data_IF_452483025050
#
_entry.id   IF_452483025050
#
_cell.length_a   1.000
_cell.length_b   1.000
_cell.length_c   1.000
_cell.angle_alpha   90.00
_cell.angle_beta   90.00
_cell.angle_gamma   90.00
#
_symmetry.space_group_name_H-M   'P 1'
#
loop_
_entity.id
_entity.type
_entity.pdbx_description
1 polymer ?
#
# COMPACT_ATOMS: atom_id res chain seq x y z
N UNK A 1 5.70 -18.12 18.16
CA UNK A 1 5.48 -17.17 17.50
C UNK A 1 5.20 -17.78 16.12
N UNK A 2 3.57 -17.51 15.64
CA UNK A 2 3.14 -17.74 14.01
C UNK A 2 3.61 -17.29 12.95
N UNK A 3 4.29 -18.23 12.46
CA UNK A 3 4.63 -17.62 10.80
C UNK A 3 3.86 -16.83 9.83
N UNK A 4 4.30 -15.65 10.02
CA UNK A 4 3.72 -14.65 9.15
C UNK A 4 3.45 -15.14 8.17
N UNK A 5 2.99 -15.18 6.84
CA UNK A 5 2.68 -15.45 5.92
C UNK A 5 3.61 -15.02 4.71
N UNK A 6 4.32 -16.14 4.21
CA UNK A 6 5.65 -15.18 2.95
C UNK A 6 5.15 -15.23 2.12
N UNK A 7 5.07 -14.35 1.16
CA UNK A 7 5.07 -14.42 -0.41
C UNK A 7 6.34 -15.43 -0.98
N UNK A 8 5.91 -16.76 -0.86
CA UNK A 8 6.94 -17.54 -1.35
C UNK A 8 7.13 -17.74 -2.94
N UNK A 9 8.67 -16.84 -3.26
CA UNK A 9 9.31 -16.98 -4.72
C UNK A 9 8.71 -16.49 -5.44
N UNK A 10 8.31 -14.79 -6.04
CA UNK A 10 7.98 -14.44 -7.06
C UNK A 10 9.22 -14.63 -8.17
N UNK A 11 10.44 -15.50 -7.75
CA UNK A 11 11.49 -15.65 -8.87
C UNK A 11 11.40 -17.27 -8.98
N UNK A 12 10.38 -17.00 -10.06
CA UNK A 12 11.15 -18.82 -11.01
C UNK A 12 10.28 -18.54 -12.69
N UNK A 13 11.53 -17.98 -13.23
CA UNK A 13 11.41 -17.78 -14.87
C UNK A 13 9.65 -17.81 -15.81
N UNK A 14 9.75 -16.61 -16.11
CA UNK A 14 8.64 -16.38 -17.40
C UNK A 14 9.15 -16.84 -18.35
N UNK A 15 9.33 -18.59 -18.58
CA UNK A 15 9.32 -19.42 -19.51
C UNK A 15 7.96 -19.01 -20.43
N UNK A 16 8.24 -17.66 -21.31
CA UNK A 16 7.37 -17.86 -22.79
C UNK A 16 7.51 -18.80 -23.50
N UNK A 17 6.36 -19.65 -23.61
CA UNK A 17 6.46 -20.41 -24.57
C UNK A 17 5.46 -19.21 -25.43
N UNK A 18 5.96 -19.58 -27.00
CA UNK A 18 5.68 -18.18 -27.64
C UNK A 18 4.25 -18.02 -28.72
N UNK A 19 3.43 -19.17 -28.47
CA UNK A 19 2.06 -19.03 -29.23
C UNK A 19 1.12 -19.41 -28.01
N UNK A 20 1.06 -19.09 -27.01
CA UNK A 20 -0.46 -18.65 -26.35
C UNK A 20 0.06 -17.19 -25.84
N UNK A 21 -0.63 -16.58 -26.55
CA UNK A 21 -1.13 -14.99 -26.56
C UNK A 21 -2.48 -15.02 -25.78
N UNK A 22 -1.80 -14.58 -24.18
CA UNK A 22 -2.98 -14.82 -23.05
C UNK A 22 -3.86 -13.36 -23.69
N UNK A 23 -5.19 -13.31 -23.62
CA UNK A 23 -5.81 -12.17 -23.33
C UNK A 23 -6.32 -11.57 -22.94
N UNK A 24 -5.59 -11.68 -21.41
CA UNK A 24 -5.27 -10.78 -20.25
C UNK A 24 -4.45 -10.34 -20.20
N UNK A 25 -5.21 -8.94 -19.82
CA UNK A 25 -4.10 -7.73 -19.30
C UNK A 25 -2.65 -8.34 -18.57
N UNK A 26 -1.54 -7.27 -18.66
CA UNK A 26 -0.61 -7.70 -18.19
C UNK A 26 -0.69 -7.89 -16.21
N UNK A 27 -1.57 -6.96 -16.01
CA UNK A 27 -2.19 -6.85 -14.53
C UNK A 27 -2.98 -7.84 -13.79
N UNK A 28 -3.76 -8.44 -15.04
CA UNK A 28 -4.40 -9.77 -14.81
C UNK A 28 -3.61 -10.94 -14.08
N UNK A 29 -2.45 -10.97 -15.17
CA UNK A 29 -1.48 -11.91 -15.13
C UNK A 29 -0.54 -11.66 -14.06
N UNK A 30 -0.32 -10.65 -13.82
CA UNK A 30 0.63 -10.32 -12.65
C UNK A 30 -0.02 -10.62 -11.31
N UNK A 31 -1.66 -10.29 -11.00
CA UNK A 31 -2.14 -10.22 -9.90
C UNK A 31 -2.85 -11.78 -9.76
N UNK A 32 -2.80 -12.58 -11.07
CA UNK A 32 -2.91 -13.74 -10.93
C UNK A 32 -1.82 -14.60 -10.16
N UNK A 33 -0.25 -14.13 -10.69
CA UNK A 33 0.69 -14.79 -10.33
C UNK A 33 0.77 -14.43 -8.63
N UNK A 34 0.56 -13.28 -8.80
CA UNK A 34 0.91 -12.74 -7.11
C UNK A 34 -0.36 -13.77 -5.87
N UNK A 35 -1.23 -13.85 -6.22
CA UNK A 35 -2.67 -15.18 -6.10
C UNK A 35 -2.38 -15.95 -5.64
N UNK A 36 -1.36 -16.69 -6.06
CA UNK A 36 -0.69 -17.83 -6.29
C UNK A 36 0.73 -17.86 -5.45
N UNK A 37 1.92 -17.17 -5.21
CA UNK A 37 2.63 -16.47 -4.70
C UNK A 37 2.30 -16.42 -3.02
N UNK A 38 1.21 -15.25 -3.22
CA UNK A 38 0.86 -14.71 -1.84
C UNK A 38 -0.45 -15.23 -1.25
N UNK A 39 -0.10 -15.77 -0.05
CA UNK A 39 -1.24 -16.18 0.69
C UNK A 39 -1.79 -15.52 1.91
N UNK A 40 -2.97 -15.64 2.16
CA UNK A 40 -3.81 -14.77 3.30
C UNK A 40 -3.88 -13.53 2.97
N UNK A 41 -3.70 -12.82 4.33
CA UNK A 41 -3.70 -11.50 4.21
C UNK A 41 -2.93 -10.17 3.19
N UNK A 42 -2.23 -10.81 2.68
CA UNK A 42 -1.31 -10.44 1.67
C UNK A 42 -2.50 -9.97 0.28
N UNK A 43 -2.82 -10.57 -0.14
CA UNK A 43 -3.68 -11.00 -1.14
C UNK A 43 -5.07 -10.72 -1.50
N UNK A 44 -5.73 -9.81 -1.88
CA UNK A 44 -6.97 -9.55 -1.57
C UNK A 44 -7.85 -9.74 -3.25
N UNK A 45 -8.40 -10.75 -3.54
CA UNK A 45 -9.17 -10.89 -4.70
C UNK A 45 -10.21 -9.93 -4.94
N UNK A 46 -10.76 -9.53 -6.13
CA UNK A 46 -11.43 -8.35 -6.52
C UNK A 46 -13.07 -8.97 -5.95
N UNK A 47 -12.87 -10.05 -5.80
CA UNK A 47 -14.32 -10.49 -5.32
C UNK A 47 -14.58 -11.07 -3.90
N UNK A 48 -13.35 -10.56 -3.04
CA UNK A 48 -13.44 -10.38 -1.93
C UNK A 48 -13.96 -9.10 -0.84
N UNK A 49 -14.58 -9.26 0.14
CA UNK A 49 -15.55 -7.94 1.11
C UNK A 49 -14.17 -7.44 1.35
N UNK A 50 -13.24 -7.77 1.81
CA UNK A 50 -12.03 -6.83 2.01
C UNK A 50 -11.34 -6.07 1.31
N UNK A 51 -11.35 -6.35 0.07
CA UNK A 51 -11.81 -5.45 -1.20
C UNK A 51 -12.02 -4.61 -1.67
N UNK A 52 -13.45 -4.92 -1.78
CA UNK A 52 -14.53 -4.08 -1.51
C UNK A 52 -14.36 -2.91 -0.29
N UNK A 53 -13.92 -3.23 0.51
CA UNK A 53 -14.17 -2.08 1.34
C UNK A 53 -12.32 -1.42 1.34
N UNK A 54 -11.35 -2.00 0.70
CA UNK A 54 -10.28 -0.88 0.94
C UNK A 54 -10.65 -0.52 -0.41
N UNK A 55 -11.25 -0.94 -1.57
CA UNK A 55 -11.26 -0.41 -2.50
C UNK A 55 -12.11 1.37 -2.73
N UNK A 56 -12.77 0.96 -1.39
CA UNK A 56 -13.61 2.17 -1.61
C UNK A 56 -13.60 3.25 0.03
N UNK A 57 -12.74 2.76 0.77
CA UNK A 57 -12.05 3.40 2.23
C UNK A 57 -11.05 4.60 1.69
N UNK A 58 -11.19 5.33 0.57
CA UNK A 58 -10.70 6.58 0.09
C UNK A 58 -11.48 7.68 1.37
N UNK A 59 -11.05 8.70 1.83
CA UNK A 59 -11.69 10.38 2.32
C UNK A 59 -12.70 10.65 1.44
N UNK A 60 -12.12 10.67 0.21
CA UNK A 60 -12.47 11.83 -0.81
C UNK A 60 -13.46 10.79 -2.00
N UNK A 61 -15.03 10.70 -1.64
CA UNK A 61 -15.28 9.72 -2.70
C UNK A 61 -14.92 9.53 -4.43
N UNK A 62 -14.06 10.88 -4.62
CA UNK A 62 -13.76 11.15 -6.10
C UNK A 62 -12.81 10.28 -6.40
N UNK A 63 -11.89 9.87 -5.41
CA UNK A 63 -10.56 9.09 -4.95
C UNK A 63 -10.90 7.38 -5.25
N UNK A 64 -12.20 7.04 -5.08
CA UNK A 64 -11.96 5.64 -5.37
C UNK A 64 -12.42 5.37 -6.42
N UNK A 65 -11.68 4.09 -6.76
CA UNK A 65 -11.20 3.24 -8.12
C UNK A 65 -11.51 1.72 -7.63
N UNK A 66 -11.28 0.86 -8.96
CA UNK A 66 -11.29 -0.17 -8.92
C UNK A 66 -9.51 -0.76 -9.26
N UNK A 67 -9.15 -1.04 -8.20
CA UNK A 67 -7.84 -2.03 -8.93
C UNK A 67 -7.94 -3.48 -9.33
N UNK A 68 -7.63 -4.23 -10.08
CA UNK A 68 -7.48 -5.46 -10.60
C UNK A 68 -6.95 -6.32 -9.29
N UNK A 69 -6.42 -5.85 -8.26
CA UNK A 69 -6.21 -6.63 -6.75
C UNK A 69 -5.37 -5.38 -6.35
N UNK A 70 -5.57 -5.41 -5.09
CA UNK A 70 -5.28 -5.13 -3.45
C UNK A 70 -4.21 -5.88 -3.05
N UNK A 71 -3.05 -5.72 -2.71
CA UNK A 71 -1.89 -6.17 -1.57
C UNK A 71 -1.51 -5.67 -0.52
N UNK A 72 -1.91 -6.13 0.51
CA UNK A 72 -1.52 -5.58 2.01
C UNK A 72 -0.62 -6.41 2.48
N UNK A 73 0.82 -5.75 2.26
CA UNK A 73 1.90 -6.75 2.80
C UNK A 73 2.52 -6.37 4.25
N UNK A 74 2.68 -7.18 4.98
CA UNK A 74 2.74 -7.59 6.13
C UNK A 74 4.19 -7.38 6.79
N UNK A 75 5.47 -7.60 5.91
CA UNK A 75 6.69 -7.21 6.19
C UNK A 75 7.35 -6.27 5.17
N UNK A 76 8.76 -5.46 5.62
CA UNK A 76 9.36 -4.85 4.64
C UNK A 76 10.04 -5.67 3.38
N UNK A 77 10.40 -7.10 3.69
CA UNK A 77 10.68 -7.97 2.97
C UNK A 77 9.77 -8.39 1.33
N UNK A 78 8.61 -8.02 2.05
CA UNK A 78 7.33 -8.96 1.13
C UNK A 78 6.89 -7.37 0.15
N UNK A 79 6.63 -6.03 0.72
CA UNK A 79 6.65 -5.38 -0.05
C UNK A 79 7.59 -5.05 -0.76
N UNK A 80 9.32 -5.05 -0.37
CA UNK A 80 10.24 -4.99 -1.31
C UNK A 80 10.15 -5.72 -2.58
N UNK A 81 9.43 -7.26 -2.42
CA UNK A 81 9.56 -7.87 -3.46
C UNK A 81 8.43 -7.74 -4.08
N UNK A 82 6.91 -7.37 -4.18
CA UNK A 82 5.88 -6.90 -4.64
C UNK A 82 6.40 -5.68 -5.62
N UNK A 83 7.21 -4.51 -5.00
CA UNK A 83 7.26 -3.45 -6.00
C UNK A 83 8.98 -3.83 -7.19
N UNK A 84 9.63 -4.87 -6.61
CA UNK A 84 10.31 -5.54 -7.42
C UNK A 84 9.95 -5.95 -8.61
N UNK A 85 8.73 -6.52 -8.34
CA UNK A 85 7.73 -7.39 -9.43
C UNK A 85 6.90 -6.67 -10.20
N UNK A 86 5.99 -5.32 -9.57
CA UNK A 86 5.41 -4.63 -10.07
C UNK A 86 6.49 -3.75 -11.53
N UNK A 87 7.91 -3.26 -10.57
CA UNK A 87 8.92 -2.79 -11.85
C UNK A 87 9.24 -3.48 -12.67
N UNK A 88 9.38 -4.57 -12.96
CA UNK A 88 9.45 -5.72 -13.82
C UNK A 88 8.73 -6.21 -15.04
N UNK A 89 7.58 -5.98 -15.02
CA UNK A 89 6.21 -6.41 -15.61
C UNK A 89 6.02 -4.66 -16.59
N UNK A 90 6.38 -3.50 -15.87
CA UNK A 90 6.06 -2.59 -16.30
C UNK A 90 4.00 -2.15 -15.77
N UNK A 91 3.53 -2.68 -14.42
CA UNK A 91 2.30 -2.83 -14.11
C UNK A 91 2.42 -1.57 -13.33
N UNK A 92 1.54 0.01 -13.33
CA UNK A 92 0.73 0.85 -12.42
C UNK A 92 0.35 0.22 -11.30
N UNK A 93 0.71 1.22 -10.49
CA UNK A 93 0.64 0.72 -9.04
C UNK A 93 0.24 2.38 -8.31
N UNK A 94 -0.71 2.17 -7.15
CA UNK A 94 -1.01 3.48 -6.44
C UNK A 94 -0.41 2.38 -5.00
N UNK A 95 0.08 3.60 -3.81
CA UNK A 95 0.43 3.13 -2.87
C UNK A 95 -0.62 4.14 -1.66
N UNK A 96 -0.99 3.20 -0.66
CA UNK A 96 -2.12 3.72 -0.10
C UNK A 96 -1.32 3.73 1.70
N UNK A 97 -1.53 4.89 2.25
CA UNK A 97 -1.44 4.73 3.77
C UNK A 97 -2.84 5.31 4.08
N UNK A 98 -3.54 5.95 4.87
CA UNK A 98 -4.63 6.62 5.19
C UNK A 98 -6.08 7.05 4.28
N UNK A 99 -5.73 7.03 3.18
CA UNK A 99 -6.43 7.39 1.70
C UNK A 99 -7.15 8.25 1.39
N UNK A 100 -6.36 9.64 2.14
CA UNK A 100 -6.82 11.15 2.25
C UNK A 100 -6.19 11.77 0.99
N UNK A 101 -5.78 11.04 -0.07
CA UNK A 101 -5.25 11.75 -0.98
C UNK A 101 -6.52 12.07 -2.29
N UNK A 102 -6.83 13.27 -2.89
CA UNK A 102 -7.37 13.56 -4.00
C UNK A 102 -6.81 12.60 -5.29
N UNK A 103 -5.96 12.92 -5.34
CA UNK A 103 -4.90 13.16 -6.86
C UNK A 103 -5.29 11.84 -6.97
N UNK A 104 -5.06 11.68 -8.47
CA UNK A 104 -5.43 10.57 -9.27
C UNK A 104 -4.31 9.36 -9.12
N UNK A 105 -4.45 8.62 -8.59
CA UNK A 105 -2.98 6.86 -8.89
C UNK A 105 -2.24 7.49 -7.70
N UNK A 106 -2.69 8.21 -6.51
CA UNK A 106 -2.02 8.65 -5.66
C UNK A 106 -2.43 7.20 -4.38
N UNK A 107 -3.80 7.29 -4.08
CA UNK A 107 -3.80 6.52 -2.87
C UNK A 107 -4.70 5.56 -3.06
N UNK A 108 -5.05 5.47 -4.55
CA UNK A 108 -5.94 4.17 -5.31
C UNK A 108 -5.98 4.52 -6.77
N UNK A 109 -6.10 3.37 -7.36
CA UNK A 109 -6.16 2.97 -9.23
C UNK A 109 -7.10 2.36 -9.73
N UNK A 110 -7.44 2.49 -10.71
CA UNK A 110 -7.96 2.28 -11.77
C UNK A 110 -7.44 1.01 -12.64
N UNK A 111 -7.75 -0.49 -12.95
CA UNK A 111 -7.20 -1.27 -13.72
C UNK A 111 -5.66 -1.17 -13.13
N UNK A 112 -5.02 -1.72 -11.89
CA UNK A 112 -3.77 -1.77 -11.72
C UNK A 112 -3.44 -2.30 -10.35
N UNK A 113 -2.47 -2.32 -9.67
CA UNK A 113 -2.51 -2.85 -8.47
C UNK A 113 -2.79 -1.59 -7.29
N UNK A 114 -3.39 -2.13 -5.99
CA UNK A 114 -3.44 -0.93 -4.96
C UNK A 114 -2.28 -1.81 -4.00
N UNK A 115 -1.34 -1.00 -3.46
CA UNK A 115 -0.65 -1.39 -1.83
C UNK A 115 -1.54 -0.68 -1.42
N UNK A 116 -2.11 -1.36 -0.56
CA UNK A 116 -2.40 -0.88 1.11
C UNK A 116 -1.67 -0.93 2.02
N UNK A 117 -0.77 0.08 3.29
CA UNK A 117 0.29 -0.49 3.93
C UNK A 117 -0.52 -0.40 5.19
N UNK A 118 -1.92 -0.75 5.20
CA UNK A 118 -3.00 -0.93 6.73
C UNK A 118 -2.03 -1.88 7.18
N UNK A 119 -1.43 -2.77 7.21
CA UNK A 119 -0.76 -3.74 8.35
C UNK A 119 0.75 -3.13 8.56
N UNK A 120 1.13 -2.50 8.54
CA UNK A 120 2.02 -1.52 8.75
C UNK A 120 1.91 -0.78 9.77
N UNK A 121 1.20 -1.00 10.84
CA UNK A 121 0.49 -0.62 11.39
C UNK A 121 1.20 -0.25 13.23
N UNK A 122 2.29 -0.91 14.05
CA UNK A 122 3.44 -1.10 14.71
C UNK A 122 3.75 0.65 15.02
N UNK A 123 3.60 0.54 16.37
CA UNK A 123 4.47 1.78 17.22
C UNK A 123 5.22 1.24 18.23
N UNK A 124 6.34 1.55 18.42
CA UNK A 124 7.75 1.29 19.79
C UNK A 124 7.74 2.73 19.95
N UNK A 125 8.30 2.64 21.28
CA UNK A 125 8.91 3.53 21.72
C UNK A 125 9.60 2.81 22.93
N UNK A 126 10.79 3.56 22.93
CA UNK A 126 11.89 3.56 23.73
C UNK A 126 12.51 4.91 24.55
N UNK A 127 12.02 4.59 26.20
CA UNK A 127 12.06 5.64 26.66
C UNK A 127 13.50 5.90 27.24
N UNK A 128 14.81 5.27 27.24
CA UNK A 128 16.36 5.02 27.45
C UNK A 128 16.55 6.23 26.23
N UNK A 129 15.92 6.49 24.73
CA UNK A 129 16.63 6.85 23.58
C UNK A 129 15.69 7.93 23.60
N UNK A 130 14.51 7.88 23.85
CA UNK A 130 13.04 9.06 23.43
C UNK A 130 12.71 8.66 22.25
N UNK A 131 12.84 7.15 21.79
CA UNK A 131 12.49 7.50 20.41
C UNK A 131 11.12 6.53 19.90
N UNK A 132 10.69 6.91 19.11
CA UNK A 132 9.55 6.33 18.47
C UNK A 132 9.57 5.85 16.80
N UNK A 133 9.03 4.37 16.74
CA UNK A 133 9.05 4.08 15.60
C UNK A 133 7.67 3.61 14.84
N UNK A 134 7.21 4.37 14.15
CA UNK A 134 6.08 4.41 13.39
C UNK A 134 5.73 3.78 12.32
N UNK A 135 4.26 2.95 12.32
CA UNK A 135 4.13 2.22 11.01
C UNK A 135 3.35 3.52 10.01
N UNK A 136 4.23 3.18 8.97
CA UNK A 136 3.06 4.07 7.20
C UNK A 136 2.23 4.40 7.49
N UNK A 137 1.18 2.95 7.86
CA UNK A 137 0.10 2.52 7.46
C UNK A 137 -0.91 3.29 9.04
N UNK A 138 -0.32 3.71 9.48
CA UNK A 138 -1.09 4.67 10.79
C UNK A 138 -1.72 5.49 10.51
N UNK A 139 -3.22 5.88 10.87
CA UNK A 139 -3.38 7.22 11.13
C UNK A 139 -2.84 8.24 11.84
N UNK A 140 -2.45 9.21 12.45
CA UNK A 140 -2.16 10.22 13.29
C UNK A 140 -2.73 9.76 14.41
N UNK A 141 -4.23 9.77 14.43
CA UNK A 141 -5.07 9.38 15.79
C UNK A 141 -4.94 8.10 16.34
N UNK A 142 -4.48 7.56 16.26
CA UNK A 142 -4.22 5.86 15.89
C UNK A 142 -2.41 6.34 16.88
N UNK A 143 -1.68 7.10 16.59
CA UNK A 143 -0.31 7.04 16.49
C UNK A 143 -0.52 7.68 18.05
N UNK A 144 -0.97 8.94 18.29
CA UNK A 144 -1.10 9.67 19.74
C UNK A 144 -1.40 8.61 20.72
N UNK A 145 -3.09 7.98 20.35
CA UNK A 145 -3.34 6.96 21.05
C UNK A 145 -2.51 6.34 21.69
N UNK A 146 -1.71 5.32 20.68
CA UNK A 146 -0.70 4.82 21.32
C UNK A 146 0.25 5.07 22.12
N UNK A 147 0.95 6.28 21.99
CA UNK A 147 1.82 6.83 22.50
C UNK A 147 1.20 7.66 24.05
N UNK A 148 -0.11 7.53 24.24
CA UNK A 148 -0.38 8.27 25.26
C UNK A 148 -0.40 6.92 26.60
N UNK A 149 -0.56 5.90 26.32
CA UNK A 149 0.09 4.80 27.44
C UNK A 149 1.63 5.42 28.15
N UNK A 150 2.15 5.84 27.49
CA UNK A 150 3.70 6.32 27.86
C UNK A 150 4.09 7.59 27.95
N UNK A 151 2.76 8.67 28.19
CA UNK A 151 2.76 10.10 28.64
C UNK A 151 3.63 10.94 27.68
N UNK A 152 3.98 10.31 26.55
CA UNK A 152 4.68 10.91 25.18
C UNK A 152 3.71 11.22 24.01
N UNK A 153 4.45 12.19 22.96
CA UNK A 153 4.14 12.86 22.25
C UNK A 153 5.02 12.80 20.91
N UNK A 154 4.93 12.98 19.84
CA UNK A 154 5.50 13.51 18.79
C UNK A 154 4.70 14.43 17.75
N UNK A 155 5.74 14.81 17.15
CA UNK A 155 5.11 16.13 16.43
C UNK A 155 4.62 15.48 14.72
N UNK A 156 3.24 15.50 14.26
CA UNK A 156 2.37 14.95 13.47
C UNK A 156 1.48 15.11 13.04
N UNK A 157 0.41 14.85 12.21
CA UNK A 157 -0.44 15.47 11.61
C UNK A 157 -1.77 15.55 12.72
N UNK A 158 -2.39 16.80 12.61
CA UNK A 158 -3.64 17.57 13.61
C UNK A 158 -4.49 16.69 13.43
N UNK A 159 -5.19 15.95 11.93
CA UNK A 159 -5.92 15.49 11.71
C UNK A 159 -6.01 13.98 11.87
N UNK A 160 -6.73 13.71 12.76
CA UNK A 160 -6.45 12.22 12.95
C UNK A 160 -6.69 11.25 12.49
N UNK A 161 -7.67 11.46 11.65
CA UNK A 161 -7.84 10.40 10.09
C UNK A 161 -6.88 10.39 9.25
N UNK A 162 -5.92 11.40 9.12
CA UNK A 162 -4.90 11.44 8.16
C UNK A 162 -3.55 10.38 8.43
N UNK A 163 -3.65 9.66 7.21
CA UNK A 163 -2.16 8.23 7.19
C UNK A 163 -1.01 9.27 7.91
N UNK A 164 0.00 8.34 8.23
CA UNK A 164 1.45 8.93 8.52
C UNK A 164 2.26 8.94 7.11
N UNK A 165 2.37 7.87 7.01
CA UNK A 165 3.36 7.60 5.40
C UNK A 165 3.09 8.38 4.32
N UNK A 166 1.64 9.00 4.21
CA UNK A 166 1.67 9.68 3.20
C UNK A 166 1.46 11.64 3.72
N UNK A 167 1.17 11.94 4.88
CA UNK A 167 1.58 13.63 5.37
C UNK A 167 3.23 13.22 5.58
N UNK A 168 3.53 12.48 6.03
CA UNK A 168 5.24 12.63 5.86
C UNK A 168 5.82 13.04 4.38
N UNK A 169 5.55 11.99 3.44
CA UNK A 169 6.16 12.18 1.99
C UNK A 169 5.35 13.74 1.50
N UNK A 170 4.56 14.19 1.84
CA UNK A 170 4.11 15.65 1.37
C UNK A 170 3.31 14.94 0.74
N UNK A 171 1.71 14.71 0.88
CA UNK A 171 0.68 14.93 0.48
C UNK A 171 0.08 15.88 -0.87
N UNK A 172 0.96 16.78 -1.20
CA UNK A 172 0.98 18.09 -2.44
C UNK A 172 1.87 17.75 -3.49
N UNK A 173 1.78 17.64 -4.65
CA UNK A 173 2.66 17.91 -5.68
C UNK A 173 2.87 19.45 -5.87
N UNK A 174 3.93 19.72 -6.01
CA UNK A 174 4.35 21.05 -6.18
C UNK A 174 4.19 20.88 -8.25
N UNK A 175 3.14 21.29 -8.57
CA UNK A 175 3.53 21.51 -10.24
C UNK A 175 4.72 22.97 -10.42
N UNK A 176 5.61 22.91 -10.57
CA UNK A 176 6.71 24.03 -11.64
C UNK A 176 5.25 23.74 -12.40
N UNK A 177 4.97 25.01 -12.71
CA UNK A 177 4.27 25.27 -13.92
C UNK A 177 5.46 26.07 -14.48
N UNK A 178 5.83 25.06 -16.19
CA UNK A 178 6.72 25.78 -17.03
C UNK A 178 5.36 27.25 -17.91
N UNK A 179 5.83 27.92 -16.98
CA UNK A 179 5.15 29.59 -17.84
C UNK A 179 5.97 29.44 -19.20
N UNK A 180 5.09 29.34 -20.27
CA UNK A 180 5.75 29.56 -21.35
C UNK A 180 5.65 30.77 -21.85
N UNK A 181 6.86 31.34 -21.83
CA UNK A 181 6.66 33.07 -22.36
C UNK A 181 6.33 33.12 -24.11
#
# INVERSE_FOLDING_TARGET
>A
MPMKSECSRLITSVAFLPWVQSLASPVYNFCERLSQSCHGETYLSSNGSQYYVLANNNWFAAARNTPICIVTPTTPHELAVIVKALASVDVQFAVRSGGRSPAPKAANIRDGVLIDMSLFNEVSYDATTNLAVIGPGLTWGAVYKTLEAFKVTVVGGRVTDVGVGGLILGAFRLSLGMGAS
#
